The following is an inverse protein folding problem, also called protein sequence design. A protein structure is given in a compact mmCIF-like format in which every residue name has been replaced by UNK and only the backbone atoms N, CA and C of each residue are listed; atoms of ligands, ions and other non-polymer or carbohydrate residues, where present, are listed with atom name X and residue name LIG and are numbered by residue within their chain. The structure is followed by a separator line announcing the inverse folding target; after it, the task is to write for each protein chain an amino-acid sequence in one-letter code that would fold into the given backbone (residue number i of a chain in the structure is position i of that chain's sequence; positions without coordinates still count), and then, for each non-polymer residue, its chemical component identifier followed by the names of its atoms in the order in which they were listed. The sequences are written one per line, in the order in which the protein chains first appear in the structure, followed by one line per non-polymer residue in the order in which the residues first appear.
data_IF_213925552657
#
_entry.id   IF_213925552657
#
_cell.length_a   1.000
_cell.length_b   1.000
_cell.length_c   1.000
_cell.angle_alpha   90.00
_cell.angle_beta   90.00
_cell.angle_gamma   90.00
#
_symmetry.space_group_name_H-M   'P 1'
#
loop_
_entity.id
_entity.type
_entity.pdbx_description
1 polymer ?
#
# COMPACT_ATOMS: atom_id res chain seq x y z
N UNK A 1 4.35 18.25 -23.42
CA UNK A 1 4.80 17.27 -22.56
C UNK A 1 4.57 16.18 -23.77
N UNK A 2 5.26 15.67 -23.87
CA UNK A 2 5.05 14.25 -25.00
C UNK A 2 4.53 13.10 -23.55
N UNK A 3 3.75 12.15 -24.46
CA UNK A 3 2.81 10.93 -23.76
C UNK A 3 3.53 10.02 -23.18
N UNK A 4 5.12 9.71 -23.20
CA UNK A 4 5.47 9.36 -22.32
C UNK A 4 5.96 9.75 -21.31
N UNK A 5 6.65 11.38 -21.76
CA UNK A 5 6.63 12.17 -20.35
C UNK A 5 5.82 12.45 -19.69
N UNK A 6 4.32 12.70 -19.94
CA UNK A 6 3.25 12.11 -19.40
C UNK A 6 2.77 11.03 -18.12
N UNK A 7 2.87 9.59 -18.89
CA UNK A 7 2.96 8.57 -18.29
C UNK A 7 4.28 8.69 -16.94
N UNK A 8 5.20 9.09 -17.26
CA UNK A 8 6.04 8.55 -16.36
C UNK A 8 6.22 9.44 -15.27
N UNK A 9 5.43 10.70 -15.28
CA UNK A 9 5.02 11.66 -14.38
C UNK A 9 4.18 11.25 -13.75
N UNK A 10 2.72 10.66 -14.14
CA UNK A 10 2.24 10.27 -13.38
C UNK A 10 2.23 8.99 -12.70
N UNK A 11 3.19 7.83 -13.07
CA UNK A 11 3.47 6.79 -12.15
C UNK A 11 4.17 7.25 -10.67
N UNK A 12 5.29 8.18 -11.36
CA UNK A 12 6.22 9.31 -10.05
C UNK A 12 4.75 9.76 -9.05
N UNK A 13 3.98 10.38 -9.51
CA UNK A 13 2.86 10.52 -8.41
C UNK A 13 2.06 9.85 -7.84
N UNK A 14 1.79 8.82 -8.41
CA UNK A 14 1.20 7.54 -7.77
C UNK A 14 2.30 7.10 -6.47
N UNK A 15 3.67 6.68 -6.81
CA UNK A 15 4.72 6.59 -5.92
C UNK A 15 4.47 7.18 -4.62
N UNK A 16 4.49 8.46 -5.25
CA UNK A 16 4.78 9.45 -3.83
C UNK A 16 3.46 9.56 -3.13
N UNK A 17 2.28 9.52 -3.98
CA UNK A 17 0.79 9.28 -3.14
C UNK A 17 0.69 8.23 -2.07
N UNK A 18 1.68 7.07 -2.71
CA UNK A 18 1.58 5.93 -1.37
C UNK A 18 2.44 6.35 -0.48
N UNK A 19 3.50 6.85 -1.02
CA UNK A 19 4.66 7.07 0.58
C UNK A 19 3.50 8.04 2.05
N UNK A 20 2.83 9.07 0.68
CA UNK A 20 2.02 10.04 1.46
C UNK A 20 0.76 9.11 2.57
N UNK A 21 0.51 8.79 2.03
CA UNK A 21 -0.34 7.30 2.79
C UNK A 21 0.06 7.02 3.73
N UNK A 22 1.20 5.93 3.80
CA UNK A 22 2.12 5.53 4.91
C UNK A 22 2.32 6.50 6.20
N UNK A 23 3.02 7.79 5.28
CA UNK A 23 3.24 8.35 6.59
C UNK A 23 1.47 9.15 7.33
N UNK A 24 0.40 9.45 6.81
CA UNK A 24 -0.85 9.64 7.05
C UNK A 24 -1.07 8.14 7.68
N UNK A 25 -0.85 6.94 7.40
CA UNK A 25 -1.43 6.39 8.26
C UNK A 25 -0.63 5.96 9.38
N UNK A 26 0.28 5.88 9.22
CA UNK A 26 1.13 6.52 10.83
C UNK A 26 1.27 7.34 12.01
N UNK A 27 1.19 8.34 11.01
CA UNK A 27 0.36 9.77 12.23
C UNK A 27 -1.14 8.88 12.78
N UNK A 28 -2.11 8.51 11.79
CA UNK A 28 -3.03 8.39 12.30
C UNK A 28 -3.46 7.15 13.62
N UNK A 29 -2.07 6.52 13.34
CA UNK A 29 -2.44 5.07 14.62
C UNK A 29 -1.83 5.82 15.73
N UNK A 30 -0.80 6.80 15.92
CA UNK A 30 -0.54 7.18 17.23
C UNK A 30 -2.05 8.33 17.50
N UNK A 31 -1.95 9.14 16.77
CA UNK A 31 -2.74 10.67 16.91
C UNK A 31 -4.24 10.03 17.11
N UNK A 32 -5.01 9.27 16.20
CA UNK A 32 -6.45 8.39 16.56
C UNK A 32 -6.55 7.33 16.27
N UNK A 33 -6.10 6.07 17.08
CA UNK A 33 -6.14 4.65 16.97
C UNK A 33 -7.05 4.73 16.96
N UNK A 34 -8.56 5.11 17.38
CA UNK A 34 -9.96 4.58 17.23
C UNK A 34 -10.24 4.55 15.54
N UNK A 35 -9.46 5.20 15.17
CA UNK A 35 -9.48 5.13 13.76
C UNK A 35 -9.07 4.62 12.83
N UNK A 36 -7.73 4.31 12.79
CA UNK A 36 -7.06 3.21 12.55
C UNK A 36 -7.61 2.01 12.46
N UNK A 37 -8.19 1.20 13.70
CA UNK A 37 -8.82 0.35 14.37
C UNK A 37 -10.08 0.08 13.07
N UNK A 38 -10.99 1.00 13.22
CA UNK A 38 -11.75 1.09 12.48
C UNK A 38 -11.76 1.04 11.10
N UNK A 39 -10.63 1.27 10.30
CA UNK A 39 -9.91 1.17 8.87
C UNK A 39 -9.98 -0.36 8.36
N UNK A 40 -8.90 -0.92 9.95
CA UNK A 40 -8.70 -2.44 9.92
C UNK A 40 -9.81 -3.00 9.52
N UNK A 41 -11.00 -3.15 10.57
CA UNK A 41 -12.13 -3.56 10.20
C UNK A 41 -12.67 -3.77 8.82
N UNK A 42 -12.58 -2.47 8.57
CA UNK A 42 -13.49 -1.97 6.99
C UNK A 42 -12.80 -3.47 5.89
N UNK A 43 -11.86 -3.55 6.19
CA UNK A 43 -10.96 -4.95 4.94
C UNK A 43 -12.07 -6.10 5.09
N UNK A 44 -12.85 -6.36 6.53
CA UNK A 44 -13.29 -7.44 6.48
C UNK A 44 -14.76 -7.00 5.91
N UNK A 45 -15.44 -5.89 5.69
CA UNK A 45 -16.37 -5.51 5.90
C UNK A 45 -17.61 -6.12 4.38
N UNK A 46 -16.66 -5.60 3.86
CA UNK A 46 -17.70 -5.72 1.73
C UNK A 46 -16.63 -6.23 0.86
N UNK A 47 -17.19 -6.75 0.04
CA UNK A 47 -16.58 -7.19 -1.23
C UNK A 47 -16.09 -5.97 -1.82
N UNK A 48 -17.42 -5.05 -2.30
CA UNK A 48 -16.71 -3.75 -2.56
C UNK A 48 -15.05 -3.07 -1.80
N UNK A 49 -15.31 -2.83 -0.91
CA UNK A 49 -14.23 -2.56 -0.24
C UNK A 49 -13.05 -2.96 -0.36
N UNK A 50 -13.04 -4.55 -0.14
CA UNK A 50 -12.08 -5.40 -1.05
C UNK A 50 -11.28 -4.97 -2.24
N UNK A 51 -12.61 -4.78 -3.02
CA UNK A 51 -11.94 -4.53 -4.46
C UNK A 51 -11.60 -3.68 -4.87
N UNK A 52 -12.10 -2.30 -4.34
CA UNK A 52 -11.30 -0.78 -3.53
C UNK A 52 -9.74 -1.23 -3.55
N UNK A 53 -9.25 -1.77 -2.88
CA UNK A 53 -8.28 -1.97 -1.90
C UNK A 53 -7.49 -2.39 -2.69
N UNK A 54 -7.78 -3.98 -3.58
CA UNK A 54 -7.46 -4.52 -4.56
C UNK A 54 -6.69 -3.68 -5.89
N UNK A 55 -8.12 -2.95 -6.63
CA UNK A 55 -7.62 -1.63 -7.30
C UNK A 55 -6.37 -0.52 -6.83
N UNK A 56 -6.40 -0.24 -6.00
CA UNK A 56 -5.40 0.80 -5.75
C UNK A 56 -3.95 0.39 -5.44
N UNK A 57 -4.21 -0.91 -4.57
CA UNK A 57 -2.98 -1.89 -4.23
C UNK A 57 -2.68 -2.33 -5.45
N UNK A 58 -2.92 -2.43 -6.81
CA UNK A 58 -2.71 -2.69 -8.26
C UNK A 58 -1.90 -1.80 -8.74
N UNK A 59 -2.89 -0.48 -8.82
CA UNK A 59 -2.44 1.05 -9.04
C UNK A 59 -1.12 1.05 -8.46
N UNK A 60 -0.76 1.24 -7.05
CA UNK A 60 0.36 1.09 -6.57
C UNK A 60 1.65 0.29 -6.91
N UNK A 61 1.37 -1.41 -6.97
CA UNK A 61 2.05 -1.90 -7.58
C UNK A 61 2.90 -1.55 -8.75
N UNK A 62 1.71 -1.25 -9.83
CA UNK A 62 2.38 -0.70 -10.94
C UNK A 62 3.23 0.35 -11.00
N UNK A 63 2.66 1.01 -10.42
CA UNK A 63 3.16 2.53 -10.44
C UNK A 63 4.60 2.07 -9.70
N UNK A 64 4.88 1.71 -9.11
CA UNK A 64 6.48 0.69 -8.25
C UNK A 64 7.31 0.18 -9.30
N UNK A 65 6.77 -0.68 -10.01
CA UNK A 65 7.09 -1.54 -10.66
C UNK A 65 7.81 -0.63 -12.16
N UNK A 66 6.85 0.47 -13.07
CA UNK A 66 7.21 1.26 -14.06
C UNK A 66 8.00 2.13 -13.35
N UNK A 67 8.46 2.96 -11.86
CA UNK A 67 9.66 3.74 -11.84
C UNK A 67 10.83 2.77 -11.32
N UNK A 68 10.77 1.75 -10.75
CA UNK A 68 11.63 1.11 -9.99
C UNK A 68 13.21 1.08 -10.96
N UNK A 69 13.13 1.37 -12.21
CA UNK A 69 14.55 1.24 -13.25
C UNK A 69 15.26 2.24 -12.62
N UNK A 70 14.54 3.21 -12.46
CA UNK A 70 15.54 4.93 -12.31
C UNK A 70 15.64 5.18 -10.68
N UNK A 71 15.72 4.56 -9.86
CA UNK A 71 15.18 4.64 -8.48
C UNK A 71 17.01 4.20 -7.83
N UNK A 72 17.27 4.71 -6.55
CA UNK A 72 17.92 4.21 -6.11
C UNK A 72 18.28 2.39 -4.99
N UNK A 73 16.99 1.93 -5.70
CA UNK A 73 16.61 0.26 -4.58
C UNK A 73 15.97 -0.25 -5.77
N UNK A 74 16.23 -0.30 -7.47
CA UNK A 74 15.66 -0.52 -8.45
C UNK A 74 14.91 -2.02 -8.24
N UNK A 75 15.45 -2.96 -7.62
CA UNK A 75 15.51 -4.28 -7.48
C UNK A 75 14.43 -4.94 -5.86
N UNK A 76 14.77 -3.78 -4.89
CA UNK A 76 13.84 -3.56 -4.02
C UNK A 76 12.23 -3.33 -4.28
N UNK A 77 12.44 -1.79 -5.08
CA UNK A 77 11.07 -1.09 -5.14
C UNK A 77 9.98 -1.88 -6.02
N UNK A 78 11.15 -3.17 -7.33
CA UNK A 78 10.68 -3.88 -8.28
C UNK A 78 9.45 -4.75 -7.51
N UNK A 79 10.42 -5.28 -6.74
CA UNK A 79 10.22 -6.51 -5.47
C UNK A 79 8.86 -5.78 -4.43
N UNK A 80 9.18 -4.99 -4.40
CA UNK A 80 7.68 -4.45 -3.76
C UNK A 80 6.54 -4.11 -4.52
N UNK A 81 6.49 -3.59 -5.50
CA UNK A 81 5.36 -3.39 -6.55
C UNK A 81 5.18 -4.97 -7.07
N UNK A 82 5.77 -5.90 -7.58
CA UNK A 82 5.13 -6.99 -7.85
C UNK A 82 4.80 -7.51 -6.28
N UNK A 83 5.00 -7.54 -5.13
CA UNK A 83 3.88 -8.15 -4.01
C UNK A 83 2.88 -7.10 -3.96
N UNK A 84 2.80 -6.05 -4.13
CA UNK A 84 1.21 -5.56 -4.14
C UNK A 84 0.44 -6.01 -5.54
N UNK A 85 0.82 -6.12 -7.05
CA UNK A 85 0.37 -5.95 -8.08
C UNK A 85 -0.27 -7.78 -7.65
N UNK A 86 0.77 -8.86 -7.38
CA UNK A 86 0.24 -10.29 -7.44
C UNK A 86 -1.30 -10.10 -5.81
N UNK A 87 -0.25 -9.77 -5.19
CA UNK A 87 -1.47 -9.73 -4.16
C UNK A 87 -2.93 -8.85 -4.35
N UNK A 88 -2.88 -8.10 -4.85
CA UNK A 88 -4.23 -7.35 -5.30
C UNK A 88 -5.19 -8.31 -6.69
N UNK A 89 -4.28 -9.04 -7.56
CA UNK A 89 -4.96 -10.14 -8.28
C UNK A 89 -5.66 -10.81 -7.77
N UNK A 90 -4.59 -11.61 -6.44
CA UNK A 90 -5.37 -12.28 -5.48
C UNK A 90 -6.44 -12.34 -4.72
N UNK A 91 -6.44 -10.72 -4.06
CA UNK A 91 -7.45 -10.67 -3.41
C UNK A 91 -8.91 -9.99 -4.51
N UNK A 92 -8.48 -9.95 -5.95
CA UNK A 92 -9.57 -9.59 -6.25
C UNK A 92 -10.31 -10.91 -6.91
N UNK A 93 -9.28 -12.19 -6.80
CA UNK A 93 -10.05 -12.88 -7.73
C UNK A 93 -10.20 -14.10 -6.40
N UNK A 94 -9.75 -13.93 -5.24
CA UNK A 94 -10.14 -15.29 -4.11
C UNK A 94 -10.75 -14.42 -2.75
N UNK A 95 -11.37 -13.86 -2.95
CA UNK A 95 -12.36 -12.38 -2.12
C UNK A 95 -12.58 -13.95 -0.59
N UNK A 96 -13.14 -14.96 -0.89
CA UNK A 96 -13.40 -15.42 0.03
C UNK A 96 -12.24 -15.62 0.98
N UNK A 97 -11.10 -16.22 0.22
CA UNK A 97 -10.01 -16.87 1.05
C UNK A 97 -9.06 -15.72 1.70
N UNK A 98 -9.07 -14.64 1.10
CA UNK A 98 -9.14 -12.95 1.84
C UNK A 98 -9.62 -12.66 3.00
N UNK A 99 -11.22 -12.78 2.68
CA UNK A 99 -11.69 -12.30 3.59
C UNK A 99 -11.94 -13.52 4.93
N UNK A 100 -11.24 -14.94 5.04
CA UNK A 100 -10.91 -15.50 5.60
C UNK A 100 -9.83 -15.10 6.81
N UNK A 101 -8.63 -15.05 5.79
CA UNK A 101 -7.52 -14.13 6.18
C UNK A 101 -7.76 -12.94 7.16
N UNK A 102 -8.59 -12.16 6.44
CA UNK A 102 -8.40 -11.02 7.47
C UNK A 102 -9.24 -11.06 8.98
N UNK A 103 -10.17 -12.20 8.66
CA UNK A 103 -10.28 -12.83 10.42
C UNK A 103 -9.22 -13.23 11.56
N UNK A 104 -8.57 -13.40 10.86
CA UNK A 104 -7.39 -13.60 11.77
C UNK A 104 -6.20 -12.43 12.20
N UNK A 105 -5.98 -12.03 11.00
CA UNK A 105 -5.12 -10.51 10.48
C UNK A 105 -5.24 -9.74 11.20
N UNK A 106 -6.64 -9.28 11.43
CA UNK A 106 -6.78 -7.87 11.70
C UNK A 106 -6.68 -7.84 13.22
N UNK A 107 -7.35 -9.18 13.84
CA UNK A 107 -6.93 -8.86 15.40
C UNK A 107 -5.78 -8.84 15.46
N UNK A 108 -4.60 -9.85 15.28
CA UNK A 108 -3.17 -9.59 15.08
C UNK A 108 -2.87 -8.12 15.02
N UNK A 109 -2.95 -7.63 13.84
CA UNK A 109 -2.36 -6.00 13.38
C UNK A 109 -2.46 -5.06 14.35
N UNK A 110 -4.54 -4.80 14.86
CA UNK A 110 -4.50 -4.71 15.80
C UNK A 110 -3.74 -4.63 17.16
N UNK A 111 -3.07 -6.06 17.83
CA UNK A 111 -2.22 -5.96 18.82
C UNK A 111 -1.12 -5.29 18.71
N UNK A 112 -0.40 -5.34 17.42
CA UNK A 112 0.76 -4.51 16.84
C UNK A 112 1.29 -3.50 16.13
N UNK A 113 -0.23 -3.00 16.74
CA UNK A 113 -0.75 -0.86 15.85
C UNK A 113 0.47 0.12 16.21
N UNK A 114 0.59 -0.08 16.82
CA UNK A 114 1.77 0.83 17.24
C UNK A 114 3.25 0.49 16.33
N UNK A 115 3.61 -0.33 16.17
CA UNK A 115 4.75 -0.96 15.72
C UNK A 115 4.17 -0.82 14.27
N UNK A 116 3.07 -1.48 13.89
CA UNK A 116 2.60 -0.72 12.06
C UNK A 116 2.92 0.35 11.70
N UNK A 117 2.63 1.36 13.06
CA UNK A 117 2.78 3.07 12.80
C UNK A 117 4.01 3.49 12.54
N UNK A 118 5.24 2.91 13.47
CA UNK A 118 6.54 2.90 13.38
C UNK A 118 7.11 2.19 11.81
N UNK A 119 6.78 1.26 11.85
CA UNK A 119 7.05 0.76 10.16
C UNK A 119 6.73 1.16 8.94
N UNK A 120 5.41 2.13 9.06
CA UNK A 120 4.75 3.12 8.05
C UNK A 120 5.73 4.20 8.02
N UNK A 121 6.08 5.05 8.53
CA UNK A 121 6.64 5.99 8.59
C UNK A 121 8.45 5.49 8.36
N UNK A 122 8.65 4.77 8.44
CA UNK A 122 10.27 4.01 8.50
C UNK A 122 10.22 3.87 7.01
N UNK A 123 9.28 3.05 6.37
CA UNK A 123 9.21 2.58 5.19
C UNK A 123 9.05 3.63 4.07
N UNK A 124 7.80 4.24 4.32
CA UNK A 124 7.58 5.86 3.26
C UNK A 124 8.80 6.28 3.54
N UNK A 125 9.44 6.81 4.67
CA UNK A 125 11.15 7.16 4.50
C UNK A 125 11.81 6.98 3.54
N UNK A 126 12.28 5.60 4.03
CA UNK A 126 12.76 4.50 2.83
C UNK A 126 12.80 4.61 1.67
N UNK A 127 11.48 4.81 0.72
CA UNK A 127 10.93 4.61 -0.15
C UNK A 127 11.05 6.32 -0.95
N UNK A 128 10.32 7.31 -0.11
CA UNK A 128 10.34 8.94 -0.31
C UNK A 128 12.14 8.98 -0.87
N UNK A 129 13.15 8.56 0.01
CA UNK A 129 14.81 8.56 -0.46
C UNK A 129 15.37 7.66 -1.60
N UNK A 130 14.10 6.70 -1.83
CA UNK A 130 14.59 5.67 -2.68
C UNK A 130 14.30 6.48 -4.34
N UNK A 131 13.03 7.07 -4.33
CA UNK A 131 12.23 7.99 -5.15
C UNK A 131 13.04 9.07 -5.30
N UNK A 132 13.79 9.54 -4.57
CA UNK A 132 14.67 11.26 -4.91
C UNK A 132 15.84 10.87 -5.79
#
# INVERSE_FOLDING_TARGET
MNQTGALALAWRLIAWAFVSYLWVLGILIFMRPRIANRFLEAFAGSERVNLLEATLRLIAGLAFIAVSPETKLPVALFGLGAVLAVSAVMMAFLYRAHKRYAGWAIPFAKRILPLMGVAAFALGALIAWALS
#
